data_IF_345542749366
#
_entry.id   IF_345542749366
#
_cell.length_a   1.000
_cell.length_b   1.000
_cell.length_c   1.000
_cell.angle_alpha   90.00
_cell.angle_beta   90.00
_cell.angle_gamma   90.00
#
_symmetry.space_group_name_H-M   'P 1'
#
loop_
_entity.id
_entity.type
_entity.pdbx_description
1 polymer ?
#
# COMPACT_ATOMS: atom_id res chain seq x y z
N UNK A 1 -24.47 12.89 -14.86
CA UNK A 1 -23.25 13.44 -15.87
C UNK A 1 -21.85 12.34 -15.25
N UNK A 2 -21.56 11.65 -16.12
CA UNK A 2 -20.25 11.03 -15.93
C UNK A 2 -18.84 11.97 -16.33
N UNK A 3 -18.44 12.11 -15.04
CA UNK A 3 -17.38 13.33 -14.95
C UNK A 3 -15.91 12.25 -15.19
N UNK A 4 -15.29 12.91 -16.56
CA UNK A 4 -14.59 12.24 -16.88
C UNK A 4 -12.90 12.38 -16.14
N UNK A 5 -13.08 11.89 -15.32
CA UNK A 5 -11.67 12.24 -14.58
C UNK A 5 -10.44 12.04 -15.21
N UNK A 6 -9.49 13.23 -15.36
CA UNK A 6 -8.40 12.94 -16.19
C UNK A 6 -7.43 11.79 -16.17
N UNK A 7 -6.47 11.65 -16.95
CA UNK A 7 -5.28 10.44 -17.29
C UNK A 7 -4.75 11.12 -15.80
N UNK A 8 -4.14 12.02 -16.02
CA UNK A 8 -2.80 12.39 -15.19
C UNK A 8 -3.24 11.99 -13.72
N UNK A 9 -4.38 12.46 -13.11
CA UNK A 9 -4.68 12.41 -11.78
C UNK A 9 -4.99 10.47 -11.61
N UNK A 10 -5.56 9.87 -12.80
CA UNK A 10 -5.16 8.33 -11.80
C UNK A 10 -3.51 7.79 -11.91
N UNK A 11 -2.72 8.65 -13.27
CA UNK A 11 -1.61 8.24 -12.96
C UNK A 11 -0.85 8.35 -11.79
N UNK A 12 -0.88 10.01 -10.93
CA UNK A 12 -0.71 10.02 -9.82
C UNK A 12 -1.27 9.48 -8.89
N UNK A 13 -2.56 9.09 -8.59
CA UNK A 13 -2.50 7.95 -7.93
C UNK A 13 -2.29 6.68 -7.80
N UNK A 14 -1.85 6.13 -9.28
CA UNK A 14 -1.02 4.75 -9.42
C UNK A 14 0.52 5.33 -8.68
N UNK A 15 0.78 6.25 -9.24
CA UNK A 15 2.17 6.67 -8.82
C UNK A 15 2.21 6.60 -7.13
N UNK A 16 1.28 7.71 -6.76
CA UNK A 16 1.09 7.54 -5.25
C UNK A 16 1.14 6.08 -4.46
N UNK A 17 0.09 5.00 -5.01
CA UNK A 17 -0.09 3.61 -5.05
C UNK A 17 1.38 2.99 -4.48
N UNK A 18 1.99 3.34 -5.65
CA UNK A 18 3.80 2.28 -5.90
C UNK A 18 4.66 3.11 -5.01
N UNK A 19 4.82 4.54 -4.65
CA UNK A 19 5.27 4.75 -3.19
C UNK A 19 4.98 4.08 -1.89
N UNK A 20 3.87 4.23 -1.68
CA UNK A 20 3.01 4.26 -0.04
C UNK A 20 3.23 2.47 -0.06
N UNK A 21 2.87 1.51 -1.55
CA UNK A 21 3.20 -0.29 -1.27
C UNK A 21 4.43 -0.53 -0.57
N UNK A 22 5.95 0.28 -1.39
CA UNK A 22 6.88 0.22 -1.11
C UNK A 22 7.57 0.25 0.38
N UNK A 23 7.12 1.50 0.89
CA UNK A 23 6.98 1.74 2.58
C UNK A 23 6.85 0.68 3.43
N UNK A 24 5.02 0.34 2.99
CA UNK A 24 4.33 -0.80 3.58
C UNK A 24 4.91 -2.13 3.71
N UNK A 25 5.21 -2.11 2.30
CA UNK A 25 6.59 -3.99 2.28
C UNK A 25 8.04 -3.49 3.08
N UNK A 26 8.36 -2.56 2.59
CA UNK A 26 9.79 -2.47 3.51
C UNK A 26 9.61 -2.00 4.91
N UNK A 27 8.49 -1.95 5.61
CA UNK A 27 7.94 -1.85 7.25
C UNK A 27 7.97 -3.35 7.19
N UNK A 28 6.66 -4.29 6.60
CA UNK A 28 6.26 -5.55 6.56
C UNK A 28 8.07 -6.19 7.23
N UNK A 29 8.47 -6.29 6.12
CA UNK A 29 9.65 -7.28 6.11
C UNK A 29 10.85 -6.68 7.27
N UNK A 30 10.47 -5.24 7.91
CA UNK A 30 11.77 -5.27 8.98
C UNK A 30 10.33 -5.63 10.38
N UNK A 31 9.35 -5.47 10.41
CA UNK A 31 8.27 -6.02 11.54
C UNK A 31 8.48 -7.92 11.21
N UNK A 32 8.73 -8.42 10.54
CA UNK A 32 8.56 -9.67 10.44
C UNK A 32 9.81 -10.42 11.09
N UNK A 33 11.37 -9.27 10.75
CA UNK A 33 12.45 -9.64 11.46
C UNK A 33 12.93 -9.35 12.77
N UNK A 34 11.66 -8.56 13.17
CA UNK A 34 12.01 -7.85 14.65
C UNK A 34 11.31 -8.82 15.86
N UNK A 35 11.86 -8.65 16.61
CA UNK A 35 11.65 -10.04 17.81
C UNK A 35 10.47 -9.32 18.70
N UNK A 36 9.79 -9.77 19.80
CA UNK A 36 8.64 -9.84 20.58
C UNK A 36 9.36 -7.96 21.13
N UNK A 37 7.96 -7.48 21.31
CA UNK A 37 8.08 -5.89 21.60
C UNK A 37 9.01 -5.90 22.70
N UNK A 38 9.02 -6.57 23.80
CA UNK A 38 9.71 -6.55 25.05
C UNK A 38 10.97 -7.00 24.72
N UNK A 39 11.72 -7.59 23.64
CA UNK A 39 12.90 -8.26 23.46
C UNK A 39 13.51 -7.30 22.60
N UNK A 40 12.82 -6.73 21.78
CA UNK A 40 13.04 -5.72 20.76
C UNK A 40 13.50 -4.61 21.44
N UNK A 41 12.79 -3.97 22.77
CA UNK A 41 13.29 -3.09 23.39
C UNK A 41 14.58 -3.11 24.39
N UNK A 42 14.61 -4.73 25.00
CA UNK A 42 15.99 -4.98 25.82
C UNK A 42 16.84 -5.05 25.12
N UNK A 43 17.18 -5.63 23.99
CA UNK A 43 18.18 -5.75 22.70
C UNK A 43 18.85 -4.21 22.02
N UNK A 44 17.63 -3.17 22.12
CA UNK A 44 17.67 -1.99 21.48
C UNK A 44 18.18 -2.25 20.23
N UNK A 45 16.76 -3.30 19.44
CA UNK A 45 16.79 -3.86 18.05
C UNK A 45 16.47 -2.68 17.07
N UNK A 46 16.70 -2.78 16.01
CA UNK A 46 16.75 -1.70 14.67
C UNK A 46 17.16 -2.08 13.77
N UNK A 47 16.20 -1.93 12.69
CA UNK A 47 16.27 -2.18 11.10
C UNK A 47 16.59 -0.81 10.50
N UNK A 48 17.91 -0.78 9.58
CA UNK A 48 17.93 0.31 9.08
C UNK A 48 18.31 1.92 9.84
N UNK A 49 18.54 1.53 11.00
CA UNK A 49 18.88 2.21 11.95
C UNK A 49 17.56 2.86 12.80
N UNK A 50 15.90 2.43 12.09
CA UNK A 50 14.75 2.77 12.82
C UNK A 50 14.43 1.48 13.92
N UNK A 51 13.90 2.04 15.38
CA UNK A 51 13.45 1.02 16.09
C UNK A 51 12.22 0.67 15.80
N UNK A 52 11.84 -1.21 16.24
CA UNK A 52 10.51 -1.52 16.08
C UNK A 52 9.11 -0.81 16.28
N UNK A 53 9.50 0.26 16.78
CA UNK A 53 7.82 1.51 17.54
C UNK A 53 6.95 2.00 16.17
N UNK A 54 9.05 2.71 15.72
CA UNK A 54 8.99 3.35 14.53
C UNK A 54 8.51 2.67 13.23
N UNK A 55 9.15 1.42 13.04
CA UNK A 55 8.55 0.55 11.84
C UNK A 55 7.28 0.31 12.26
N UNK A 56 6.64 0.12 13.72
CA UNK A 56 5.05 -0.20 13.31
C UNK A 56 3.98 1.08 13.15
N UNK A 57 4.53 1.83 13.35
CA UNK A 57 3.93 3.48 13.29
C UNK A 57 3.95 3.87 11.75
N UNK A 58 5.72 3.42 11.10
CA UNK A 58 5.43 3.78 9.70
C UNK A 58 3.92 2.34 8.73
N UNK A 59 4.70 1.30 9.08
CA UNK A 59 3.45 0.36 8.64
C UNK A 59 1.73 0.57 8.58
N UNK A 60 1.06 1.04 9.70
CA UNK A 60 0.12 1.15 9.93
C UNK A 60 -0.63 2.91 9.98
N UNK A 61 0.05 3.86 9.80
CA UNK A 61 0.17 4.98 8.92
C UNK A 61 -0.23 4.78 7.06
N UNK A 62 1.08 4.56 6.84
CA UNK A 62 1.16 4.18 5.38
C UNK A 62 0.40 3.24 5.14
N UNK A 63 0.12 2.14 5.83
CA UNK A 63 -0.74 0.78 4.97
C UNK A 63 -2.61 1.47 5.41
N UNK A 64 -3.00 2.64 6.43
CA UNK A 64 -4.28 3.21 6.04
C UNK A 64 -4.26 4.40 5.28
N UNK A 65 -3.24 4.83 4.63
CA UNK A 65 -2.78 5.67 3.36
C UNK A 65 -2.89 4.94 2.23
N UNK A 66 -2.66 3.78 2.38
CA UNK A 66 -2.50 2.84 1.09
C UNK A 66 -3.85 2.20 0.67
N UNK A 67 -4.59 1.51 1.82
CA UNK A 67 -6.26 1.51 1.87
C UNK A 67 -6.84 2.66 1.35
N UNK A 68 -7.17 3.46 1.54
CA UNK A 68 -8.02 5.01 1.26
C UNK A 68 -7.31 5.26 -0.53
N UNK A 69 -6.15 4.85 -0.76
CA UNK A 69 -5.90 4.88 -1.70
C UNK A 69 -6.18 4.05 -3.22
N UNK A 70 -6.17 2.54 -2.54
CA UNK A 70 -6.78 1.57 -3.25
C UNK A 70 -7.88 1.93 -3.50
N UNK A 71 -9.12 2.21 -2.70
CA UNK A 71 -10.49 2.37 -2.96
C UNK A 71 -10.54 3.55 -4.33
N UNK A 72 -10.00 4.62 -3.63
CA UNK A 72 -9.81 5.64 -4.95
C UNK A 72 -9.90 5.46 -6.17
N UNK A 73 -8.48 4.41 -6.67
CA UNK A 73 -7.85 3.70 -7.69
C UNK A 73 -9.08 2.99 -8.28
N UNK A 74 -9.57 1.85 -7.53
CA UNK A 74 -10.73 0.98 -7.79
C UNK A 74 -11.82 1.82 -8.61
N UNK A 75 -12.35 3.03 -7.72
CA UNK A 75 -13.60 3.47 -8.09
C UNK A 75 -12.86 4.38 -9.65
N UNK A 76 -11.94 5.39 -9.71
CA UNK A 76 -11.29 5.56 -10.82
C UNK A 76 -11.65 4.67 -11.80
N UNK A 77 -10.87 2.99 -12.32
CA UNK A 77 -10.58 2.43 -12.70
C UNK A 77 -11.42 0.38 -13.05
N UNK A 78 -12.94 1.08 -12.08
CA UNK A 78 -14.06 0.14 -12.09
C UNK A 78 -14.63 -0.43 -13.19
N UNK A 79 -14.67 0.47 -14.38
CA UNK A 79 -15.47 0.26 -15.41
C UNK A 79 -14.30 -0.59 -16.36
N UNK A 80 -13.11 -0.38 -15.87
CA UNK A 80 -11.93 -0.78 -16.95
C UNK A 80 -12.06 -2.29 -16.34
N UNK A 81 -11.45 -2.35 -15.26
CA UNK A 81 -11.12 -3.46 -14.82
C UNK A 81 -12.65 -4.37 -14.86
N UNK A 82 -13.68 -4.30 -14.46
CA UNK A 82 -15.46 -5.01 -15.05
C UNK A 82 -15.08 -5.39 -16.55
N UNK A 83 -14.41 -4.46 -17.65
CA UNK A 83 -14.61 -5.02 -18.86
C UNK A 83 -13.30 -6.09 -19.15
N UNK A 84 -12.69 -5.54 -18.52
CA UNK A 84 -11.15 -6.77 -18.57
C UNK A 84 -11.53 -7.97 -17.77
N UNK A 85 -12.06 -8.45 -16.81
CA UNK A 85 -12.66 -9.29 -16.12
C UNK A 85 -13.78 -10.27 -17.28
N UNK A 86 -14.58 -9.62 -17.59
CA UNK A 86 -15.45 -10.00 -18.84
C UNK A 86 -14.64 -10.36 -19.53
N UNK A 87 -14.19 -9.87 -20.29
CA UNK A 87 -13.37 -10.40 -21.55
C UNK A 87 -12.63 -11.55 -21.53
N UNK A 88 -11.61 -11.57 -20.19
CA UNK A 88 -10.78 -12.94 -19.58
C UNK A 88 -12.01 -14.13 -19.50
N UNK A 89 -12.90 -14.07 -18.74
CA UNK A 89 -13.99 -15.46 -19.21
C UNK A 89 -14.59 -15.47 -20.56
N UNK A 90 -14.71 -14.53 -21.40
CA UNK A 90 -15.31 -14.95 -22.70
C UNK A 90 -14.40 -15.41 -23.26
N UNK A 91 -12.96 -15.52 -23.39
CA UNK A 91 -11.89 -16.16 -23.92
C UNK A 91 -11.10 -17.36 -23.29
N UNK A 92 -11.71 -17.96 -22.23
CA UNK A 92 -11.51 -19.11 -21.49
C UNK A 92 -12.66 -20.01 -21.64
#
# INVERSE_FOLDING_TARGET
>A
MKMKVPAWVKGVIDLLLIVVFIIVGLSGIALYLAPSGKIAKMIGWTFLGLSRDTWINLHVYFGLIMIGLVVVHIVLGFNRMVAMLKSAFKNS
#
